data_IF_570750779971
#
_entry.id   IF_570750779971
#
_cell.length_a   1.000
_cell.length_b   1.000
_cell.length_c   1.000
_cell.angle_alpha   90.00
_cell.angle_beta   90.00
_cell.angle_gamma   90.00
#
_symmetry.space_group_name_H-M   'P 1'
#
loop_
_entity.id
_entity.type
_entity.pdbx_description
1 polymer ?
#
# COMPACT_ATOMS: atom_id res chain seq x y z
N UNK A 1 -43.64 -14.58 20.15
CA UNK A 1 -43.97 -15.39 20.17
C UNK A 1 -43.68 -17.20 19.54
N UNK A 2 -42.68 -17.53 20.40
CA UNK A 2 -42.66 -19.07 20.65
C UNK A 2 -41.80 -19.55 21.83
N UNK A 3 -42.18 -20.02 22.73
CA UNK A 3 -41.50 -20.18 23.76
C UNK A 3 -40.93 -21.86 23.97
N UNK A 4 -39.71 -22.38 24.38
CA UNK A 4 -39.36 -23.62 24.82
C UNK A 4 -38.75 -23.58 25.91
N UNK A 5 -39.49 -24.60 26.86
CA UNK A 5 -38.92 -24.64 28.29
C UNK A 5 -38.21 -25.41 28.83
N UNK A 6 -36.87 -25.12 29.28
CA UNK A 6 -36.45 -25.77 30.69
C UNK A 6 -36.13 -27.66 30.66
N UNK A 7 -34.22 -27.71 30.61
CA UNK A 7 -34.42 -28.85 32.02
C UNK A 7 -33.09 -28.26 32.92
N UNK A 8 -33.55 -28.56 33.93
CA UNK A 8 -32.91 -28.85 35.28
C UNK A 8 -32.47 -30.24 35.26
N UNK A 9 -30.96 -30.53 35.54
CA UNK A 9 -30.30 -31.53 36.34
C UNK A 9 -29.92 -30.95 37.34
N UNK A 10 -29.88 -30.95 38.75
CA UNK A 10 -29.00 -30.68 40.05
C UNK A 10 -28.53 -32.12 40.32
N UNK A 11 -27.30 -32.16 40.51
CA UNK A 11 -26.45 -33.17 40.82
C UNK A 11 -25.87 -32.81 42.59
N UNK A 12 -26.15 -33.20 43.85
CA UNK A 12 -25.78 -32.74 45.14
C UNK A 12 -24.75 -33.42 46.02
N UNK A 13 -24.03 -33.14 46.65
CA UNK A 13 -23.26 -33.88 47.55
C UNK A 13 -22.03 -34.13 47.09
N UNK A 14 -20.77 -34.49 48.36
CA UNK A 14 -20.64 -34.83 49.68
C UNK A 14 -19.64 -34.01 49.92
N UNK A 15 -19.67 -33.50 51.44
CA UNK A 15 -18.42 -32.83 51.75
C UNK A 15 -17.77 -33.72 52.81
N UNK A 16 -16.18 -33.77 53.03
CA UNK A 16 -16.02 -34.21 54.12
C UNK A 16 -14.52 -33.46 54.51
N UNK A 17 -15.04 -32.82 56.09
CA UNK A 17 -14.07 -32.18 56.49
C UNK A 17 -12.95 -33.12 57.26
N UNK A 18 -11.71 -32.76 57.26
CA UNK A 18 -10.50 -33.58 58.35
C UNK A 18 -9.59 -32.47 58.75
N UNK A 19 -9.94 -32.29 60.11
CA UNK A 19 -9.21 -32.29 61.23
C UNK A 19 -8.01 -30.72 60.42
N UNK A 20 -8.10 -29.90 61.79
CA UNK A 20 -6.58 -29.49 61.73
C UNK A 20 -5.67 -29.84 62.87
N UNK A 21 -4.39 -29.59 62.34
CA UNK A 21 -2.99 -29.93 63.35
C UNK A 21 -2.10 -28.86 63.73
N UNK A 22 -2.19 -27.73 64.45
CA UNK A 22 -1.01 -27.00 64.83
C UNK A 22 0.30 -27.79 64.65
N UNK A 23 1.26 -26.82 64.56
CA UNK A 23 2.93 -27.43 63.84
C UNK A 23 3.79 -25.82 63.61
N UNK A 24 4.83 -25.61 65.19
CA UNK A 24 5.23 -24.65 65.22
C UNK A 24 6.10 -24.26 63.89
N UNK A 25 6.03 -22.74 64.09
CA UNK A 25 7.85 -21.64 63.42
C UNK A 25 8.63 -22.86 63.35
N UNK A 26 8.99 -22.77 61.99
CA UNK A 26 10.55 -22.82 60.95
C UNK A 26 10.73 -21.87 59.90
N UNK A 27 11.00 -20.03 60.34
CA UNK A 27 12.37 -19.50 59.77
C UNK A 27 12.22 -18.96 58.61
N UNK A 28 11.51 -17.65 58.47
CA UNK A 28 11.74 -16.99 57.33
C UNK A 28 13.17 -17.29 56.08
N UNK A 29 13.00 -18.37 54.88
CA UNK A 29 13.84 -18.02 53.99
C UNK A 29 13.41 -16.90 53.08
N UNK A 30 14.00 -15.75 52.65
CA UNK A 30 13.48 -15.04 51.33
C UNK A 30 13.44 -15.81 50.30
N UNK A 31 12.51 -16.00 49.09
CA UNK A 31 12.12 -16.34 48.15
C UNK A 31 13.11 -15.41 47.96
N UNK A 32 14.02 -15.82 46.47
CA UNK A 32 14.35 -15.12 44.99
C UNK A 32 13.91 -14.00 44.18
N UNK A 33 14.02 -13.13 43.76
CA UNK A 33 13.18 -12.17 42.87
C UNK A 33 12.69 -13.23 42.02
N UNK A 34 11.62 -13.49 41.76
CA UNK A 34 11.22 -14.06 40.56
C UNK A 34 11.46 -13.55 39.38
N UNK A 35 12.45 -13.46 38.42
CA UNK A 35 13.07 -12.99 37.51
C UNK A 35 11.86 -13.28 36.27
N UNK A 36 10.73 -12.64 36.18
CA UNK A 36 9.30 -12.32 35.30
C UNK A 36 10.45 -11.95 33.99
N UNK A 37 10.53 -13.59 33.48
CA UNK A 37 11.16 -13.18 32.20
C UNK A 37 9.95 -12.86 31.35
N UNK A 38 10.09 -11.51 30.81
CA UNK A 38 8.95 -10.79 30.40
C UNK A 38 9.11 -11.60 28.60
N UNK A 39 8.15 -11.96 28.59
CA UNK A 39 7.92 -12.86 27.06
C UNK A 39 8.28 -11.43 25.84
N UNK A 40 9.20 -11.42 25.31
CA UNK A 40 9.04 -11.01 24.27
C UNK A 40 8.00 -11.47 23.22
N UNK A 41 6.83 -11.19 23.22
CA UNK A 41 5.82 -11.54 21.73
C UNK A 41 6.97 -10.90 20.46
N UNK A 42 7.67 -11.95 20.08
CA UNK A 42 8.20 -12.05 18.77
C UNK A 42 6.85 -12.01 18.02
N UNK A 43 6.58 -10.90 17.57
CA UNK A 43 5.40 -10.70 16.73
C UNK A 43 5.82 -10.51 15.33
N UNK A 44 5.64 -11.64 14.58
CA UNK A 44 5.63 -12.17 13.14
C UNK A 44 5.59 -11.00 12.49
N UNK A 45 6.14 -10.92 11.45
CA UNK A 45 6.46 -9.64 10.68
C UNK A 45 4.73 -9.16 9.79
N UNK A 46 4.04 -8.04 10.04
CA UNK A 46 3.09 -7.75 8.95
C UNK A 46 3.70 -7.89 7.61
N UNK A 47 2.54 -8.61 6.92
CA UNK A 47 2.98 -8.90 5.15
C UNK A 47 1.97 -8.70 4.67
N UNK A 48 0.82 -8.36 5.29
CA UNK A 48 -0.95 -7.71 5.35
C UNK A 48 -0.40 -6.70 3.64
N UNK A 49 -1.29 -6.87 2.94
CA UNK A 49 -1.08 -5.89 1.78
C UNK A 49 -0.87 -4.12 2.23
N UNK A 50 0.27 -3.28 1.65
CA UNK A 50 0.58 -2.33 1.49
C UNK A 50 1.09 -1.61 0.58
N UNK A 51 1.04 -2.44 -0.72
CA UNK A 51 1.14 -2.07 -2.36
C UNK A 51 0.55 -3.07 -3.17
N UNK A 52 0.01 -1.80 -4.08
CA UNK A 52 -0.77 -2.35 -5.14
C UNK A 52 -0.78 -1.02 -6.84
N UNK A 53 -1.26 -1.34 -7.69
CA UNK A 53 -1.27 -1.11 -8.59
C UNK A 53 -3.03 -0.67 -8.97
N UNK A 54 -3.73 0.47 -8.63
CA UNK A 54 -4.80 0.44 -9.04
C UNK A 54 -5.65 -0.32 -10.17
N UNK A 55 -6.82 -1.68 -10.04
CA UNK A 55 -6.84 -2.11 -11.60
C UNK A 55 -7.56 -1.19 -12.25
N UNK A 56 -8.04 -0.25 -11.77
CA UNK A 56 -8.58 0.76 -12.75
C UNK A 56 -8.50 2.21 -11.91
N UNK A 57 -8.32 3.17 -13.35
CA UNK A 57 -8.69 4.65 -13.00
C UNK A 57 -9.81 5.58 -12.44
N UNK A 58 -9.90 6.44 -11.89
CA UNK A 58 -11.06 7.16 -11.90
C UNK A 58 -12.15 7.15 -13.03
N UNK A 59 -11.83 7.06 -14.45
CA UNK A 59 -12.63 7.32 -15.79
C UNK A 59 -11.96 8.56 -16.58
N UNK A 60 -11.67 9.69 -16.05
CA UNK A 60 -11.47 10.57 -16.32
C UNK A 60 -10.04 10.79 -16.38
N UNK A 61 -9.18 10.10 -17.45
CA UNK A 61 -7.34 10.47 -17.79
C UNK A 61 -6.95 10.90 -16.09
N UNK A 62 -5.96 11.58 -16.85
CA UNK A 62 -5.12 11.99 -15.35
C UNK A 62 -5.97 13.40 -14.45
N UNK A 63 -7.41 13.64 -14.77
CA UNK A 63 -7.81 14.46 -13.90
C UNK A 63 -8.19 13.48 -12.48
N UNK A 64 -7.52 13.78 -11.83
CA UNK A 64 -7.65 12.64 -10.56
C UNK A 64 -8.34 13.15 -9.34
N UNK A 65 -8.98 14.41 -9.51
CA UNK A 65 -8.95 15.42 -8.19
C UNK A 65 -7.98 16.12 -7.66
N UNK A 66 -7.07 16.22 -7.98
CA UNK A 66 -5.56 16.13 -7.16
C UNK A 66 -5.24 14.73 -6.61
N UNK A 67 -4.09 15.57 -5.75
CA UNK A 67 -3.49 14.62 -5.02
C UNK A 67 -4.68 13.37 -4.22
N UNK A 68 -5.63 14.42 -2.80
CA UNK A 68 -6.28 14.02 -2.14
C UNK A 68 -7.47 13.11 -2.95
N UNK A 69 -7.47 13.53 -4.25
CA UNK A 69 -8.62 12.68 -5.28
C UNK A 69 -8.11 11.34 -5.11
N UNK A 70 -6.81 10.75 -5.74
CA UNK A 70 -6.21 10.36 -5.98
C UNK A 70 -5.71 8.83 -4.90
N UNK A 71 -5.60 9.73 -3.27
CA UNK A 71 -5.74 9.12 -2.52
C UNK A 71 -6.75 8.18 -2.12
N UNK A 72 -7.84 9.08 -2.07
CA UNK A 72 -9.20 8.74 -1.97
C UNK A 72 -9.72 7.11 -2.60
N UNK A 73 -9.13 7.32 -3.80
CA UNK A 73 -9.22 6.55 -4.57
C UNK A 73 -8.66 5.03 -4.54
N UNK A 74 -7.33 5.42 -4.00
CA UNK A 74 -6.12 4.42 -3.67
C UNK A 74 -7.31 3.38 -2.54
N UNK A 75 -7.62 4.36 -1.40
CA UNK A 75 -8.47 4.15 0.02
C UNK A 75 -9.80 3.21 -0.11
N UNK A 76 -10.26 3.79 -1.47
CA UNK A 76 -11.65 2.69 -1.99
C UNK A 76 -11.41 1.43 -2.42
N UNK A 77 -10.41 1.42 -3.09
CA UNK A 77 -9.91 0.21 -3.84
C UNK A 77 -9.51 -0.64 -2.89
N UNK A 78 -8.45 -0.05 -2.04
CA UNK A 78 -7.87 -1.23 -0.59
C UNK A 78 -8.73 -1.50 -0.05
N UNK A 79 -10.06 -0.29 0.52
CA UNK A 79 -11.02 -1.49 0.88
C UNK A 79 -11.95 -2.20 0.36
N UNK A 80 -12.23 -1.86 -0.59
CA UNK A 80 -13.13 -2.76 -1.51
C UNK A 80 -12.74 -4.36 -1.84
N UNK A 81 -11.24 -4.52 -1.63
CA UNK A 81 -10.37 -5.55 -1.24
C UNK A 81 -10.19 -6.36 0.08
N UNK A 82 -10.72 -5.71 0.91
CA UNK A 82 -10.81 -6.15 2.62
C UNK A 82 -9.31 -5.50 3.32
N UNK A 83 -8.72 -4.79 2.84
CA UNK A 83 -7.69 -4.25 3.11
C UNK A 83 -7.81 -2.84 3.93
N UNK A 84 -8.84 -2.64 5.21
CA UNK A 84 -9.22 -2.22 6.21
C UNK A 84 -8.52 -1.94 6.86
N UNK A 85 -8.32 -0.55 7.58
CA UNK A 85 -7.42 -0.04 8.79
C UNK A 85 -6.21 0.78 8.45
N UNK A 86 -5.65 1.24 7.30
CA UNK A 86 -4.84 1.42 6.46
C UNK A 86 -5.09 2.78 6.02
N UNK A 87 -3.99 3.36 6.03
CA UNK A 87 -4.31 4.75 5.29
C UNK A 87 -3.33 4.64 3.84
N UNK A 88 -4.36 4.58 3.00
CA UNK A 88 -3.39 4.97 1.51
C UNK A 88 -2.88 6.05 0.55
N UNK A 89 -1.92 6.27 0.41
CA UNK A 89 -1.46 7.15 -0.53
C UNK A 89 -1.37 6.94 -2.01
N UNK A 90 -1.71 7.92 -2.96
CA UNK A 90 -0.88 7.13 -4.09
C UNK A 90 0.11 7.78 -4.36
N UNK A 91 1.21 7.17 -5.04
CA UNK A 91 2.52 7.35 -5.51
C UNK A 91 2.70 8.73 -6.40
N UNK A 92 2.07 9.49 -6.20
CA UNK A 92 2.41 10.51 -7.23
C UNK A 92 2.89 11.72 -6.70
N UNK A 93 3.95 12.68 -7.58
CA UNK A 93 4.27 13.60 -7.33
C UNK A 93 3.41 15.39 -7.54
N UNK A 94 4.17 16.30 -7.77
CA UNK A 94 3.06 17.38 -7.73
C UNK A 94 4.44 18.66 -7.97
N UNK A 95 4.12 19.30 -9.35
CA UNK A 95 4.57 20.47 -9.67
C UNK A 95 4.43 21.75 -8.35
N UNK A 96 5.39 22.72 -8.27
CA UNK A 96 5.08 23.56 -7.41
C UNK A 96 3.94 24.67 -8.46
N UNK A 97 2.70 24.56 -8.73
CA UNK A 97 2.32 25.53 -9.74
C UNK A 97 0.83 26.28 -8.91
N UNK A 98 0.55 27.58 -9.52
CA UNK A 98 -0.54 28.12 -8.77
C UNK A 98 -1.04 28.11 -7.24
N UNK A 99 0.88 28.33 -6.39
CA UNK A 99 0.44 28.65 -5.08
C UNK A 99 0.53 27.39 -4.06
N UNK A 100 0.43 26.38 -5.10
CA UNK A 100 0.74 24.60 -4.26
C UNK A 100 2.43 24.63 -4.65
N UNK A 101 2.37 24.10 -3.04
CA UNK A 101 3.88 23.65 -2.97
C UNK A 101 4.29 22.06 -3.62
N UNK A 102 5.64 21.74 -4.40
CA UNK A 102 6.29 20.82 -4.59
C UNK A 102 6.22 19.63 -3.66
N UNK A 103 5.59 18.40 -4.45
CA UNK A 103 5.38 17.51 -3.28
C UNK A 103 5.89 16.06 -3.94
N UNK A 104 7.36 15.41 -3.36
CA UNK A 104 7.76 14.27 -4.20
C UNK A 104 6.67 13.42 -3.16
N UNK A 105 6.49 12.21 -4.53
CA UNK A 105 6.02 11.35 -4.26
C UNK A 105 6.63 10.08 -3.02
N UNK A 106 7.95 10.00 -2.95
CA UNK A 106 8.40 9.46 -2.13
C UNK A 106 8.54 9.47 -0.86
N UNK A 107 7.99 10.92 -0.55
CA UNK A 107 7.93 11.76 1.08
C UNK A 107 6.13 11.41 1.59
N UNK A 108 5.56 10.63 0.38
CA UNK A 108 4.10 10.16 0.75
C UNK A 108 3.87 9.25 1.12
N UNK A 109 4.81 7.85 1.19
CA UNK A 109 4.32 6.86 0.98
C UNK A 109 4.72 5.97 2.24
N UNK A 110 5.16 6.79 3.29
CA UNK A 110 5.89 5.90 4.68
C UNK A 110 6.99 5.31 4.64
N UNK A 111 7.37 4.73 5.19
CA UNK A 111 9.16 4.19 5.57
C UNK A 111 8.90 2.76 5.21
N UNK A 112 8.30 1.93 4.68
CA UNK A 112 7.82 0.41 4.43
C UNK A 112 8.15 -0.19 5.60
N UNK A 113 8.23 -1.68 5.36
CA UNK A 113 8.09 -2.54 4.21
C UNK A 113 6.89 -2.51 3.34
N UNK A 114 7.28 -2.60 2.16
CA UNK A 114 5.59 -2.71 1.37
C UNK A 114 5.84 -4.10 0.53
N UNK A 115 4.30 -4.90 0.82
CA UNK A 115 3.66 -6.29 0.00
C UNK A 115 3.05 -5.73 -0.75
N UNK A 116 2.98 -6.72 -2.22
CA UNK A 116 1.72 -6.86 -3.03
C UNK A 116 0.81 -7.50 -1.89
N UNK A 117 -0.76 -7.73 -3.20
CA UNK A 117 -1.56 -8.47 -2.16
C UNK A 117 -1.77 -10.19 -2.33
N UNK A 118 -0.20 -10.43 -2.67
CA UNK A 118 0.53 -12.18 -2.62
C UNK A 118 1.10 -11.79 -1.58
N UNK A 119 1.40 -11.20 -0.43
CA UNK A 119 2.41 -11.00 0.55
C UNK A 119 3.74 -11.26 -0.15
N UNK A 120 4.12 -10.47 -1.32
CA UNK A 120 5.39 -10.38 -1.64
C UNK A 120 5.61 -8.75 -1.29
N UNK A 121 7.11 -9.21 -0.60
CA UNK A 121 7.38 -7.54 -0.38
C UNK A 121 8.68 -7.42 -1.65
N UNK A 122 7.96 -6.10 -2.00
CA UNK A 122 8.21 -5.30 -2.78
C UNK A 122 9.20 -4.17 -2.74
N UNK A 123 9.63 -3.87 -1.96
CA UNK A 123 10.62 -3.03 -0.96
C UNK A 123 10.60 -2.81 0.18
N UNK A 124 11.70 -3.21 0.87
CA UNK A 124 12.09 -3.19 2.34
C UNK A 124 11.83 -1.89 3.26
N UNK A 125 11.97 -0.85 2.54
CA UNK A 125 12.01 0.63 2.40
C UNK A 125 11.96 1.71 1.54
N UNK A 126 11.50 3.24 1.60
CA UNK A 126 11.97 3.92 0.62
C UNK A 126 13.45 4.24 -0.61
N UNK A 127 14.62 4.01 0.40
CA UNK A 127 15.68 4.19 -0.41
C UNK A 127 15.93 2.65 -1.28
N UNK A 128 15.46 1.59 -0.94
CA UNK A 128 15.18 0.01 -1.50
C UNK A 128 14.26 0.44 -2.58
N UNK A 129 12.92 0.77 -2.48
CA UNK A 129 12.35 1.09 -3.40
C UNK A 129 12.72 1.92 -4.47
N UNK A 130 13.81 2.75 -4.53
CA UNK A 130 14.32 3.49 -5.55
C UNK A 130 15.62 3.27 -6.12
N UNK A 131 16.13 1.85 -5.62
CA UNK A 131 16.92 1.32 -5.83
C UNK A 131 16.60 0.21 -7.16
N UNK A 132 18.26 -0.56 -7.86
CA UNK A 132 17.94 -1.26 -8.67
C UNK A 132 17.35 -2.85 -7.99
N UNK A 133 17.93 -3.04 -6.61
CA UNK A 133 17.15 -4.21 -6.08
C UNK A 133 15.86 -4.38 -5.47
N UNK A 134 14.40 -3.32 -5.65
CA UNK A 134 13.65 -3.55 -5.50
C UNK A 134 12.99 -5.07 -6.57
N UNK A 135 11.87 -5.50 -5.86
CA UNK A 135 11.63 -6.74 -6.69
C UNK A 135 10.29 -6.45 -7.54
N UNK A 136 10.03 -5.07 -7.91
CA UNK A 136 8.98 -4.69 -8.74
C UNK A 136 8.93 -5.08 -10.07
N UNK A 137 8.14 -6.03 -10.71
CA UNK A 137 8.41 -6.36 -11.98
C UNK A 137 6.65 -6.84 -12.71
N UNK A 138 6.52 -7.17 -13.87
CA UNK A 138 5.08 -7.47 -14.27
C UNK A 138 4.37 -8.54 -13.05
N UNK A 139 5.04 -9.66 -12.21
CA UNK A 139 4.87 -10.53 -11.50
C UNK A 139 4.64 -10.26 -10.09
N UNK A 140 5.04 -9.03 -9.84
CA UNK A 140 5.17 -8.46 -8.37
C UNK A 140 4.15 -7.22 -8.27
N UNK A 141 3.80 -6.29 -9.43
CA UNK A 141 3.35 -5.44 -9.39
C UNK A 141 1.88 -5.31 -9.74
N UNK A 142 0.82 -6.15 -8.91
CA UNK A 142 0.09 -6.19 -8.97
C UNK A 142 -1.21 -5.42 -8.48
N UNK A 143 -2.52 -5.49 -8.85
CA UNK A 143 -3.71 -4.93 -8.47
C UNK A 143 -4.03 -5.17 -6.71
N UNK A 144 -4.98 -4.57 -6.55
CA UNK A 144 -5.35 -4.67 -5.17
C UNK A 144 -5.94 -5.89 -5.16
N UNK A 145 -6.58 -6.21 -6.29
CA UNK A 145 -7.34 -7.94 -6.12
C UNK A 145 -6.12 -9.19 -6.20
N UNK A 146 -4.90 -8.84 -6.30
CA UNK A 146 -3.76 -9.58 -6.84
C UNK A 146 -3.93 -9.76 -8.11
N UNK A 147 -4.63 -9.11 -8.65
CA UNK A 147 -4.88 -9.21 -10.66
C UNK A 147 -3.17 -8.93 -10.72
N UNK A 148 -2.86 -9.57 -12.23
CA UNK A 148 -1.84 -9.25 -12.90
C UNK A 148 -2.11 -8.01 -13.81
N UNK A 149 -1.20 -6.89 -13.84
CA UNK A 149 -1.76 -6.02 -14.75
C UNK A 149 -1.19 -6.25 -15.87
N UNK A 150 -2.01 -5.96 -17.10
CA UNK A 150 -1.39 -6.03 -18.47
C UNK A 150 0.08 -5.57 -19.19
N UNK A 151 0.70 -5.97 -19.09
CA UNK A 151 2.30 -4.89 -19.28
C UNK A 151 2.11 -4.92 -21.00
N UNK A 152 3.50 -4.76 -21.33
CA UNK A 152 4.10 -4.63 -23.02
C UNK A 152 3.96 -6.02 -23.26
N UNK A 153 2.96 -6.04 -24.34
CA UNK A 153 2.52 -7.38 -25.87
C UNK A 153 1.58 -8.13 -25.35
N UNK A 154 0.57 -7.57 -23.64
CA UNK A 154 -0.33 -8.17 -23.76
C UNK A 154 -1.60 -7.00 -24.76
N UNK A 155 -3.06 -7.78 -24.78
CA UNK A 155 -4.34 -6.61 -25.13
C UNK A 155 -5.33 -6.75 -23.99
N UNK A 156 -5.23 -5.57 -23.88
CA UNK A 156 -4.94 -3.76 -24.24
C UNK A 156 -3.73 -4.04 -23.57
N UNK A 157 -2.81 -2.99 -24.04
CA UNK A 157 -1.62 -2.50 -23.15
C UNK A 157 -1.81 -1.79 -22.20
N UNK A 158 -1.41 -1.76 -21.31
CA UNK A 158 -1.48 -0.96 -19.73
C UNK A 158 -0.35 -0.66 -19.19
N UNK A 159 0.86 -1.15 -19.68
CA UNK A 159 1.96 -1.00 -18.87
C UNK A 159 2.63 0.32 -17.99
N UNK A 160 1.96 1.34 -19.03
CA UNK A 160 2.18 2.75 -18.29
C UNK A 160 2.03 3.05 -17.13
N UNK A 161 1.80 3.77 -16.16
CA UNK A 161 1.66 3.95 -14.88
C UNK A 161 2.35 5.76 -14.24
N UNK A 162 1.23 6.15 -13.80
CA UNK A 162 1.52 7.70 -13.65
C UNK A 162 2.22 7.64 -12.52
N UNK A 163 3.25 8.69 -12.50
CA UNK A 163 3.73 9.08 -11.42
C UNK A 163 3.93 10.40 -11.14
N UNK A 164 4.14 11.38 -12.29
CA UNK A 164 4.62 12.81 -12.05
C UNK A 164 6.37 12.91 -11.61
N UNK A 165 7.14 11.76 -11.30
CA UNK A 165 8.08 11.44 -10.63
C UNK A 165 9.49 11.54 -11.77
N UNK A 166 10.88 12.23 -10.98
CA UNK A 166 11.94 11.84 -11.13
C UNK A 166 12.33 10.06 -10.62
N UNK A 167 13.14 9.38 -11.35
CA UNK A 167 14.03 8.64 -10.79
C UNK A 167 13.94 8.09 -9.53
N UNK A 168 14.34 9.08 -8.93
CA UNK A 168 14.85 9.13 -7.21
C UNK A 168 13.01 9.07 -6.43
N UNK A 169 12.24 9.38 -7.28
CA UNK A 169 10.98 9.74 -6.74
C UNK A 169 10.65 11.29 -5.92
N UNK A 170 11.39 11.98 -6.29
CA UNK A 170 11.11 13.56 -6.28
C UNK A 170 10.28 14.45 -7.55
N UNK A 171 9.70 15.23 -7.53
CA UNK A 171 8.67 16.10 -8.14
C UNK A 171 10.16 16.80 -9.06
N UNK A 172 9.54 16.74 -10.39
CA UNK A 172 9.93 18.02 -11.77
C UNK A 172 10.13 19.00 -11.51
N UNK A 173 11.66 19.95 -11.26
CA UNK A 173 11.47 21.11 -10.86
C UNK A 173 11.91 22.18 -11.85
N UNK A 174 12.25 21.91 -13.39
CA UNK A 174 12.33 22.60 -13.82
C UNK A 174 11.33 23.81 -14.61
N UNK A 175 10.25 23.44 -14.44
CA UNK A 175 8.96 24.59 -14.37
C UNK A 175 8.31 24.14 -15.77
N UNK A 176 8.50 22.88 -16.06
CA UNK A 176 7.52 21.95 -16.78
C UNK A 176 6.26 21.52 -16.04
N UNK A 177 4.88 20.91 -17.37
CA UNK A 177 4.20 20.17 -16.38
C UNK A 177 4.23 18.92 -16.68
N UNK A 178 4.51 17.93 -15.69
CA UNK A 178 4.67 16.86 -15.95
C UNK A 178 3.47 15.79 -15.01
N UNK A 179 2.36 16.38 -14.22
CA UNK A 179 1.59 15.97 -13.86
C UNK A 179 -0.22 16.06 -14.07
N UNK A 180 0.20 16.43 -15.44
CA UNK A 180 -1.46 16.90 -16.23
C UNK A 180 -1.87 17.99 -15.56
N UNK A 181 -1.15 19.37 -14.64
CA UNK A 181 -2.17 20.61 -13.64
C UNK A 181 -2.01 19.75 -12.62
N UNK A 182 -0.98 19.19 -11.91
CA UNK A 182 -1.48 18.84 -10.54
C UNK A 182 -2.37 18.03 -10.43
N UNK A 183 -2.76 16.91 -11.03
CA UNK A 183 -3.89 15.39 -11.61
C UNK A 183 -5.10 16.51 -11.42
N UNK A 184 -5.65 17.45 -11.93
CA UNK A 184 -6.70 18.78 -11.83
C UNK A 184 -7.42 18.32 -13.73
N UNK A 185 -6.08 18.08 -14.44
CA UNK A 185 -6.54 18.11 -16.20
C UNK A 185 -6.66 16.83 -17.03
N UNK A 186 -7.50 16.70 -17.72
CA UNK A 186 -7.73 15.60 -18.50
C UNK A 186 -7.59 15.93 -20.02
N UNK A 187 -6.85 17.33 -20.30
CA UNK A 187 -6.70 17.83 -21.40
C UNK A 187 -5.50 17.89 -22.22
N UNK A 188 -4.95 18.74 -22.84
CA UNK A 188 -3.54 18.70 -23.25
C UNK A 188 -2.85 19.06 -22.03
N UNK A 189 -1.03 18.48 -22.64
CA UNK A 189 -0.08 18.28 -21.55
C UNK A 189 -0.11 17.08 -21.58
N UNK A 190 0.92 16.20 -20.63
CA UNK A 190 1.86 15.52 -19.97
C UNK A 190 1.81 14.68 -18.95
N UNK A 191 1.48 13.53 -18.19
CA UNK A 191 1.97 12.99 -17.00
C UNK A 191 3.36 12.16 -17.55
N UNK A 192 3.95 12.37 -16.43
CA UNK A 192 5.82 11.46 -16.52
C UNK A 192 4.79 10.25 -15.85
N UNK A 193 5.24 9.16 -16.41
CA UNK A 193 5.27 7.76 -16.25
C UNK A 193 6.03 6.74 -16.08
N UNK A 194 5.95 5.29 -15.61
CA UNK A 194 6.79 4.45 -15.71
C UNK A 194 6.35 3.18 -15.77
N UNK A 195 7.45 2.02 -16.11
CA UNK A 195 6.80 0.80 -16.72
C UNK A 195 6.71 0.37 -15.48
N UNK A 196 5.37 -0.83 -14.73
CA UNK A 196 5.29 -1.60 -13.93
C UNK A 196 6.21 -2.83 -14.50
N UNK A 197 6.14 -3.23 -15.37
CA UNK A 197 6.44 -4.85 -16.18
C UNK A 197 8.00 -4.58 -16.64
N UNK A 198 8.83 -3.33 -15.81
CA UNK A 198 10.12 -2.92 -16.47
C UNK A 198 10.79 -3.12 -17.85
N UNK A 199 9.73 -2.94 -18.71
CA UNK A 199 10.29 -3.00 -20.01
C UNK A 199 9.61 -2.03 -21.17
N UNK A 200 10.02 -1.54 -21.70
CA UNK A 200 9.72 -0.16 -22.81
C UNK A 200 10.35 0.49 -23.31
N UNK A 201 10.10 1.95 -23.73
CA UNK A 201 10.92 2.77 -24.65
C UNK A 201 11.14 4.07 -23.58
N UNK A 202 11.37 5.58 -24.01
CA UNK A 202 11.45 6.17 -23.51
C UNK A 202 12.99 6.44 -23.08
N UNK A 203 13.64 7.62 -22.37
CA UNK A 203 14.53 7.84 -21.66
C UNK A 203 14.86 7.19 -20.48
N UNK A 204 13.83 6.43 -20.06
CA UNK A 204 14.73 5.13 -19.45
C UNK A 204 13.73 3.89 -19.63
N UNK A 205 13.82 3.13 -20.36
CA UNK A 205 12.81 2.24 -20.74
C UNK A 205 13.06 1.33 -19.74
N UNK A 206 13.47 0.91 -18.66
CA UNK A 206 13.28 -0.10 -17.50
C UNK A 206 12.73 0.42 -16.36
N UNK A 207 12.62 1.96 -16.72
CA UNK A 207 12.00 2.50 -15.14
C UNK A 207 10.76 2.48 -14.40
N UNK A 208 10.29 2.52 -13.28
CA UNK A 208 9.10 1.71 -13.07
C UNK A 208 8.52 3.13 -12.62
N UNK A 209 8.85 3.91 -12.28
CA UNK A 209 8.62 5.30 -11.91
C UNK A 209 8.73 6.54 -12.90
N UNK A 210 10.01 6.95 -13.72
CA UNK A 210 9.98 7.36 -14.73
C UNK A 210 10.88 7.58 -15.80
N UNK A 211 9.84 6.72 -16.59
CA UNK A 211 10.56 6.32 -18.11
C UNK A 211 10.29 7.34 -19.38
N UNK A 212 9.04 7.97 -19.48
CA UNK A 212 8.82 8.88 -20.16
C UNK A 212 7.58 10.26 -19.86
N UNK A 213 7.18 10.46 -20.85
CA UNK A 213 5.85 11.68 -20.64
C UNK A 213 4.53 10.87 -21.33
N UNK A 214 3.69 11.07 -20.92
CA UNK A 214 2.06 10.60 -22.10
C UNK A 214 2.08 11.70 -23.49
N UNK A 215 1.16 10.97 -24.03
CA UNK A 215 0.20 11.71 -25.42
C UNK A 215 -0.07 13.09 -24.71
N UNK A 216 -0.56 13.16 -23.69
CA UNK A 216 -1.65 13.65 -23.30
C UNK A 216 -2.32 13.64 -22.48
N UNK A 217 -3.54 14.07 -21.38
CA UNK A 217 -3.66 14.12 -20.19
C UNK A 217 -5.08 13.05 -19.93
N UNK A 218 -5.98 13.14 -21.44
CA UNK A 218 -7.42 12.24 -21.65
C UNK A 218 -7.20 10.75 -21.66
N UNK A 219 -8.15 10.36 -21.37
CA UNK A 219 -8.56 8.52 -21.08
C UNK A 219 -7.96 8.24 -22.62
N UNK A 220 -8.14 8.50 -23.68
CA UNK A 220 -7.33 7.88 -24.55
C UNK A 220 -6.06 8.17 -25.36
N UNK A 221 -5.65 9.54 -24.99
CA UNK A 221 -4.26 10.00 -24.86
C UNK A 221 -3.14 8.88 -23.91
N UNK A 222 -4.08 8.47 -22.67
CA UNK A 222 -3.45 7.67 -21.93
C UNK A 222 -3.18 6.22 -22.84
N UNK A 223 -3.97 5.64 -23.00
CA UNK A 223 -4.31 4.72 -23.60
C UNK A 223 -3.39 4.31 -24.95
N UNK A 224 -3.73 5.74 -25.83
CA UNK A 224 -2.62 5.65 -27.01
C UNK A 224 -1.28 5.24 -26.75
N UNK A 225 -0.76 6.35 -25.32
CA UNK A 225 0.48 6.12 -24.84
C UNK A 225 1.19 4.58 -24.87
N UNK A 226 0.56 4.07 -24.18
CA UNK A 226 0.83 2.52 -23.60
C UNK A 226 0.04 2.08 -22.03
N UNK A 227 -0.43 3.56 -21.53
CA UNK A 227 -1.67 2.66 -20.27
C UNK A 227 -2.71 2.69 -20.27
N UNK A 228 -3.44 3.60 -18.88
CA UNK A 228 -4.47 3.13 -19.08
C UNK A 228 -5.04 4.25 -17.44
N UNK A 229 -4.33 5.30 -16.93
CA UNK A 229 -4.86 6.13 -16.06
C UNK A 229 -4.37 5.38 -14.77
N UNK A 230 -3.86 4.35 -14.50
CA UNK A 230 -3.25 3.71 -13.73
C UNK A 230 -2.07 4.16 -12.42
N UNK A 231 -2.38 3.82 -11.16
CA UNK A 231 -0.27 4.43 -10.61
C UNK A 231 -0.80 3.76 -9.16
N UNK A 232 0.22 3.60 -8.49
CA UNK A 232 0.73 3.09 -7.16
C UNK A 232 -0.36 3.31 -6.27
N UNK A 233 -0.49 2.57 -5.66
CA UNK A 233 -0.86 2.88 -3.78
C UNK A 233 -0.02 1.83 -3.00
N UNK A 234 0.38 3.33 -1.74
CA UNK A 234 0.88 2.81 -0.86
C UNK A 234 0.22 2.51 0.74
N UNK A 235 0.19 1.73 1.39
CA UNK A 235 0.31 2.11 2.74
C UNK A 235 1.14 2.55 3.69
N UNK A 236 0.59 3.71 4.45
CA UNK A 236 1.69 4.22 5.45
C UNK A 236 1.46 4.73 7.01
N UNK A 237 0.36 3.60 6.93
CA UNK A 237 0.49 2.80 8.71
C UNK A 237 -0.33 2.20 9.02
#
# INVERSE_FOLDING_TARGET
MTKFRLFFSAIAVVGVAVLASAGCATQDADPAPDTDVAQSTDTAPDTAMSFFITSTGPGDGANLGGLGGADAHCQMLAEASGSTGRTWRAYLSQNASDGQEMINARDRIGDGPWYNANSVQVASNVDDLHSDNNHLSKENSLSENGEMINGRGDDPNMHDVLTGSQLDGTAFSDGEDSTCSNWTSNGAGSAQAGHHDRQGGGDNPTSWNSAHGSRGCSQDDLIGTGGNGLYYCFATN
#
